data_IF_082331782894
#
_entry.id   IF_082331782894
#
_cell.length_a   1.000
_cell.length_b   1.000
_cell.length_c   1.000
_cell.angle_alpha   90.00
_cell.angle_beta   90.00
_cell.angle_gamma   90.00
#
_symmetry.space_group_name_H-M   'P 1'
#
loop_
_entity.id
_entity.type
_entity.pdbx_description
1 polymer ?
#
# COMPACT_ATOMS: atom_id res chain seq x y z
N UNK A 1 13.11 -21.65 -24.11
CA UNK A 1 13.22 -20.95 -23.30
C UNK A 1 12.79 -20.15 -22.82
N UNK A 2 11.46 -20.04 -21.75
CA UNK A 2 10.73 -18.98 -21.19
C UNK A 2 9.38 -19.27 -20.63
N UNK A 3 9.66 -19.61 -19.56
CA UNK A 3 8.10 -19.85 -18.42
C UNK A 3 8.55 -18.56 -17.63
N UNK A 4 9.55 -17.93 -17.51
CA UNK A 4 9.56 -17.22 -16.33
C UNK A 4 9.27 -15.85 -16.38
N UNK A 5 8.36 -15.03 -16.83
CA UNK A 5 7.58 -13.79 -16.44
C UNK A 5 6.65 -13.82 -15.01
N UNK A 6 6.44 -14.96 -14.93
CA UNK A 6 4.88 -14.53 -14.24
C UNK A 6 6.05 -14.53 -12.18
N UNK A 7 6.91 -15.56 -12.23
CA UNK A 7 7.81 -15.96 -10.89
C UNK A 7 8.72 -14.56 -10.89
N UNK A 8 9.21 -14.00 -12.21
CA UNK A 8 9.83 -12.74 -11.92
C UNK A 8 9.30 -11.67 -11.47
N UNK A 9 7.60 -11.62 -12.04
CA UNK A 9 7.27 -10.57 -11.54
C UNK A 9 7.15 -10.01 -9.88
N UNK A 10 6.45 -11.53 -9.35
CA UNK A 10 6.01 -11.72 -7.89
C UNK A 10 7.50 -11.44 -6.85
N UNK A 11 8.79 -11.84 -7.31
CA UNK A 11 9.89 -11.23 -7.20
C UNK A 11 10.18 -10.27 -7.55
N UNK A 12 10.09 -9.36 -7.90
CA UNK A 12 10.19 -7.99 -8.43
C UNK A 12 9.51 -6.95 -7.29
N UNK A 13 8.20 -7.43 -7.54
CA UNK A 13 7.06 -6.69 -6.77
C UNK A 13 7.35 -7.25 -4.79
N UNK A 14 7.78 -8.15 -4.40
CA UNK A 14 8.49 -8.69 -3.47
C UNK A 14 9.80 -7.61 -2.84
N UNK A 15 10.80 -7.64 -3.84
CA UNK A 15 11.53 -6.77 -3.54
C UNK A 15 11.45 -5.05 -3.50
N UNK A 16 10.53 -4.31 -4.28
CA UNK A 16 9.92 -3.33 -4.29
C UNK A 16 9.28 -2.62 -3.01
N UNK A 17 8.65 -3.81 -2.31
CA UNK A 17 7.75 -3.78 -1.33
C UNK A 17 8.50 -3.89 0.11
N UNK A 18 9.35 -4.73 0.26
CA UNK A 18 10.87 -5.13 1.23
C UNK A 18 11.42 -2.82 1.38
N UNK A 19 11.89 -2.81 0.20
CA UNK A 19 12.59 -1.97 0.06
C UNK A 19 11.92 -0.80 0.67
N UNK A 20 10.53 -0.55 0.30
CA UNK A 20 9.61 0.44 0.37
C UNK A 20 9.14 0.58 2.18
N UNK A 21 9.24 -0.49 2.69
CA UNK A 21 9.39 -0.83 4.12
C UNK A 21 10.79 -0.56 4.76
N UNK A 22 11.61 -0.94 4.32
CA UNK A 22 12.77 -0.60 4.89
C UNK A 22 13.23 0.80 4.84
N UNK A 23 12.78 1.46 3.97
CA UNK A 23 12.76 3.02 3.89
C UNK A 23 11.46 3.80 4.44
N UNK A 24 10.93 3.01 5.17
CA UNK A 24 9.69 3.68 5.50
C UNK A 24 10.08 3.81 7.36
N UNK A 25 10.72 3.00 7.87
CA UNK A 25 11.63 2.12 9.05
C UNK A 25 12.40 2.93 8.88
N UNK A 26 13.13 3.34 7.97
CA UNK A 26 14.41 4.14 7.97
C UNK A 26 14.04 5.68 8.39
N UNK A 27 12.58 6.59 7.84
CA UNK A 27 12.55 7.53 8.01
C UNK A 27 11.95 7.32 9.88
N UNK A 28 11.19 6.17 9.84
CA UNK A 28 10.92 6.74 11.48
C UNK A 28 11.98 6.49 12.48
N UNK A 29 12.87 5.35 12.79
CA UNK A 29 13.90 5.00 13.26
C UNK A 29 15.20 5.97 12.91
N UNK A 30 15.14 6.61 12.16
CA UNK A 30 16.82 7.10 11.61
C UNK A 30 16.33 8.86 10.90
N UNK A 31 15.36 9.00 10.71
CA UNK A 31 14.67 10.43 10.53
C UNK A 31 14.22 10.90 12.05
N UNK A 32 13.52 10.13 13.20
CA UNK A 32 13.14 10.51 13.58
C UNK A 32 11.31 10.74 13.79
N UNK A 33 10.95 10.80 12.66
CA UNK A 33 9.24 10.75 12.45
C UNK A 33 8.41 10.25 13.21
N UNK A 34 7.66 11.31 13.95
CA UNK A 34 6.56 10.18 14.75
C UNK A 34 5.18 9.80 13.64
N UNK A 35 4.85 8.19 13.28
CA UNK A 35 4.71 7.46 12.45
C UNK A 35 2.90 8.43 12.41
N UNK A 36 1.68 8.38 11.99
CA UNK A 36 0.51 8.66 11.92
C UNK A 36 -0.32 7.42 11.87
N UNK A 37 -1.65 7.21 12.52
CA UNK A 37 -2.44 5.95 12.53
C UNK A 37 -2.51 5.40 11.01
N UNK A 38 -2.83 6.30 10.02
CA UNK A 38 -2.88 5.81 8.91
C UNK A 38 -1.66 5.12 8.11
N UNK A 39 -0.23 5.96 8.36
CA UNK A 39 0.74 5.39 7.83
C UNK A 39 1.20 3.64 8.65
N UNK A 40 0.86 4.28 9.46
CA UNK A 40 0.67 2.52 10.32
C UNK A 40 0.24 1.40 9.67
N UNK A 41 -1.33 1.95 9.06
CA UNK A 41 -2.27 0.60 8.16
C UNK A 41 -1.61 0.76 7.12
N UNK A 42 -0.89 1.58 6.37
CA UNK A 42 -0.41 1.58 4.97
C UNK A 42 0.78 0.38 5.06
N UNK A 43 1.77 0.85 6.48
CA UNK A 43 2.53 -0.51 6.40
C UNK A 43 2.53 -1.77 6.25
N UNK A 44 0.91 -1.76 7.51
CA UNK A 44 0.47 -3.50 7.57
C UNK A 44 0.10 -3.65 6.33
N UNK A 45 -0.73 -2.78 5.69
CA UNK A 45 -1.06 -3.61 3.77
C UNK A 45 0.14 -3.66 3.14
N UNK A 46 1.29 -3.28 3.05
CA UNK A 46 2.33 -3.10 2.28
C UNK A 46 2.96 -4.53 2.66
N UNK A 47 3.79 -4.97 4.59
CA UNK A 47 3.96 -5.90 4.82
C UNK A 47 2.49 -7.09 4.18
N UNK A 48 1.57 -7.56 4.13
CA UNK A 48 0.97 -8.10 3.41
C UNK A 48 0.94 -8.23 2.45
N UNK A 49 1.31 -7.35 1.40
CA UNK A 49 1.45 -7.53 0.23
C UNK A 49 2.66 -8.07 -0.05
N UNK A 50 4.00 -7.72 0.71
CA UNK A 50 5.06 -8.02 0.43
C UNK A 50 5.07 -9.61 0.84
N UNK A 51 4.65 -10.24 1.93
CA UNK A 51 4.56 -11.52 2.34
C UNK A 51 3.30 -12.04 1.13
N UNK A 52 2.71 -12.00 0.71
CA UNK A 52 1.85 -12.87 -0.24
C UNK A 52 2.79 -13.17 -1.58
N UNK A 53 3.37 -11.72 -2.09
CA UNK A 53 4.49 -11.75 -3.37
C UNK A 53 5.11 -12.45 -3.08
N UNK A 54 5.89 -12.75 -1.84
CA UNK A 54 7.01 -13.61 -1.82
C UNK A 54 6.40 -15.06 -1.44
N UNK A 55 5.38 -15.27 -0.69
CA UNK A 55 4.98 -17.08 -0.95
C UNK A 55 4.71 -17.23 -2.63
N UNK A 56 4.17 -16.30 -3.38
CA UNK A 56 3.75 -16.75 -4.48
C UNK A 56 5.05 -16.71 -5.03
N UNK A 57 6.45 -16.03 -5.11
CA UNK A 57 7.33 -16.15 -5.34
C UNK A 57 8.26 -17.68 -5.40
N UNK A 58 8.19 -18.04 -3.91
CA UNK A 58 8.87 -19.17 -3.63
C UNK A 58 7.68 -20.56 -3.89
N UNK A 59 6.23 -20.45 -4.06
CA UNK A 59 5.95 -21.79 -4.04
C UNK A 59 5.59 -22.31 -5.63
N UNK A 60 5.88 -21.19 -6.54
CA UNK A 60 6.05 -21.60 -7.98
C UNK A 60 4.59 -21.85 -8.52
N UNK A 61 3.52 -21.27 -8.33
CA UNK A 61 2.33 -22.12 -8.53
C UNK A 61 1.73 -22.21 -9.80
N UNK A 62 1.22 -23.03 -9.92
CA UNK A 62 0.10 -23.20 -11.02
C UNK A 62 -0.89 -22.35 -11.22
N UNK A 63 -1.63 -21.82 -12.53
CA UNK A 63 -2.19 -21.20 -13.07
C UNK A 63 -3.16 -20.48 -12.48
N UNK A 64 -4.16 -21.53 -11.59
CA UNK A 64 -4.99 -20.82 -11.00
C UNK A 64 -4.41 -20.21 -9.32
N UNK A 65 -3.72 -20.67 -9.04
CA UNK A 65 -2.84 -20.45 -7.71
C UNK A 65 -2.30 -18.84 -8.25
N UNK A 66 -1.84 -18.70 -9.18
CA UNK A 66 -1.39 -16.81 -9.83
C UNK A 66 -2.66 -16.08 -10.01
N UNK A 67 -3.55 -16.78 -9.93
CA UNK A 67 -4.75 -15.37 -10.06
C UNK A 67 -4.94 -15.09 -8.57
N UNK A 68 -4.74 -16.05 -7.41
CA UNK A 68 -5.21 -16.21 -6.10
C UNK A 68 -4.35 -15.00 -5.86
N UNK A 69 -3.14 -15.44 -5.36
CA UNK A 69 -1.87 -14.54 -5.16
C UNK A 69 -1.77 -13.29 -5.53
N UNK A 70 -2.21 -13.32 -6.76
CA UNK A 70 -2.35 -11.71 -7.68
C UNK A 70 -3.66 -10.70 -7.51
N UNK A 71 -4.64 -11.68 -6.79
CA UNK A 71 -6.17 -10.83 -6.50
C UNK A 71 -5.36 -10.61 -4.96
N UNK A 72 -5.28 -11.45 -4.20
CA UNK A 72 -4.85 -10.89 -3.21
C UNK A 72 -4.05 -9.69 -2.54
N UNK A 73 -2.82 -9.59 -3.81
CA UNK A 73 -1.83 -9.01 -3.76
C UNK A 73 -2.16 -7.32 -4.02
N UNK A 74 -3.29 -7.52 -5.24
CA UNK A 74 -3.89 -6.29 -5.71
C UNK A 74 -4.81 -5.83 -4.53
N UNK A 75 -5.30 -6.64 -3.67
CA UNK A 75 -6.79 -6.17 -2.29
C UNK A 75 -5.99 -5.58 -1.68
N UNK A 76 -4.39 -5.78 -1.10
CA UNK A 76 -3.77 -5.35 -0.25
C UNK A 76 -3.26 -3.88 -0.91
N UNK A 77 -2.86 -4.02 -1.90
CA UNK A 77 -2.73 -2.82 -2.70
C UNK A 77 -3.52 -1.52 -2.89
N UNK A 78 -4.80 -1.89 -3.18
CA UNK A 78 -6.04 -1.30 -3.29
C UNK A 78 -6.49 -0.49 -1.64
N UNK A 79 -6.25 -1.34 -0.64
CA UNK A 79 -6.99 -1.24 0.55
C UNK A 79 -5.58 0.40 1.04
N UNK A 80 -4.50 -0.07 0.42
CA UNK A 80 -3.31 0.57 1.19
C UNK A 80 -2.78 1.62 -0.18
N UNK A 81 -3.57 1.93 -1.15
CA UNK A 81 -4.08 3.49 -2.05
C UNK A 81 -5.13 4.11 -1.57
N UNK A 82 -6.26 3.56 -0.92
CA UNK A 82 -7.07 4.09 -0.70
C UNK A 82 -6.90 4.97 0.91
N UNK A 83 -5.90 4.23 1.67
CA UNK A 83 -5.35 5.15 3.09
C UNK A 83 -4.22 5.96 2.63
N UNK A 84 -3.74 5.89 1.31
CA UNK A 84 -2.67 6.73 1.17
C UNK A 84 -3.51 7.89 0.70
N UNK A 85 -4.48 8.06 -0.44
CA UNK A 85 -5.14 9.14 -0.59
C UNK A 85 -5.98 9.68 0.02
N UNK A 86 -6.67 9.02 1.43
CA UNK A 86 -7.03 9.49 2.23
C UNK A 86 -6.50 10.45 3.18
N UNK A 87 -5.21 10.12 3.45
CA UNK A 87 -3.81 11.04 4.10
C UNK A 87 -3.66 12.01 3.45
N UNK A 88 -3.76 11.96 1.97
CA UNK A 88 -3.21 12.81 0.98
C UNK A 88 -4.22 14.06 1.05
N UNK A 89 -5.70 13.74 1.17
CA UNK A 89 -6.72 14.76 1.29
C UNK A 89 -6.64 15.60 2.63
N UNK A 90 -6.78 14.39 3.77
CA UNK A 90 -6.82 14.88 5.15
C UNK A 90 -5.13 16.47 5.39
N UNK A 91 -4.01 16.08 4.74
CA UNK A 91 -2.73 17.19 4.36
C UNK A 91 -2.91 17.56 3.65
N UNK A 92 -3.96 18.23 2.32
CA UNK A 92 -4.70 19.22 1.53
C UNK A 92 -5.22 20.07 2.25
N UNK A 93 -6.43 19.13 3.23
CA UNK A 93 -7.18 20.14 4.16
C UNK A 93 -6.60 20.54 5.22
N UNK A 94 -5.77 20.42 5.81
CA UNK A 94 -5.11 20.79 6.87
C UNK A 94 -4.13 21.93 6.41
N UNK A 95 -4.52 23.57 5.88
CA UNK A 95 -4.00 24.52 5.67
C UNK A 95 -4.06 25.44 7.07
N UNK A 96 -4.52 24.92 7.97
CA UNK A 96 -3.74 25.66 9.40
C UNK A 96 -3.75 24.76 10.88
N UNK A 97 -2.67 24.57 11.33
CA UNK A 97 -2.26 23.22 12.34
C UNK A 97 -2.57 23.72 13.49
N UNK A 98 -3.66 24.81 13.71
CA UNK A 98 -4.26 25.17 14.92
C UNK A 98 -5.67 24.26 14.59
N UNK A 99 -6.04 23.93 13.69
CA UNK A 99 -7.48 22.76 13.23
C UNK A 99 -6.90 21.60 13.09
N UNK A 100 -5.68 21.45 13.82
CA UNK A 100 -5.67 19.85 13.57
C UNK A 100 -6.00 19.23 15.76
N UNK A 101 -5.70 20.75 16.00
CA UNK A 101 -5.18 20.52 17.78
C UNK A 101 -6.63 20.18 18.24
N UNK A 102 -7.88 21.05 17.69
CA UNK A 102 -9.07 21.02 17.72
C UNK A 102 -9.88 19.39 17.95
N UNK A 103 -9.35 18.75 17.19
CA UNK A 103 -10.11 17.50 16.93
C UNK A 103 -9.41 16.31 17.88
N UNK A 104 -8.53 16.69 18.80
CA UNK A 104 -7.30 15.98 19.24
C UNK A 104 -7.71 15.64 20.85
N UNK A 105 -8.38 16.56 21.64
CA UNK A 105 -8.86 17.33 22.95
C UNK A 105 -10.13 16.90 24.00
N UNK A 106 -10.70 16.38 22.68
CA UNK A 106 -12.36 15.60 23.56
C UNK A 106 -11.93 14.16 23.39
N UNK A 107 -11.22 12.91 22.96
CA UNK A 107 -11.40 11.96 23.14
C UNK A 107 -10.06 10.93 23.18
N UNK A 108 -9.07 11.15 22.85
CA UNK A 108 -8.02 10.38 23.28
C UNK A 108 -7.81 9.15 24.50
N UNK A 109 -8.47 9.47 25.59
CA UNK A 109 -7.62 8.63 26.70
C UNK A 109 -8.95 7.16 27.27
N UNK A 110 -9.43 6.92 26.15
CA UNK A 110 -10.62 5.60 26.09
C UNK A 110 -10.85 4.70 24.79
N UNK A 111 -10.26 5.58 23.61
CA UNK A 111 -10.14 4.58 22.43
C UNK A 111 -9.21 3.34 22.24
N UNK A 112 -10.57 1.92 22.17
CA UNK A 112 -9.62 1.14 21.73
C UNK A 112 -9.19 0.71 19.92
N UNK A 113 -8.28 0.01 20.07
CA UNK A 113 -7.57 0.34 18.68
C UNK A 113 -8.61 -0.32 17.46
N UNK A 114 -10.01 -0.77 17.66
CA UNK A 114 -11.14 -0.89 16.81
C UNK A 114 -11.71 0.58 16.68
N UNK A 115 -12.13 1.32 17.65
CA UNK A 115 -12.25 2.80 17.67
C UNK A 115 -11.35 3.55 17.30
N UNK A 116 -10.10 3.75 17.55
CA UNK A 116 -8.89 4.13 16.66
C UNK A 116 -9.09 3.57 15.26
N UNK A 117 -9.31 2.85 15.03
CA UNK A 117 -9.40 2.58 13.21
C UNK A 117 -10.81 3.18 12.21
N UNK A 118 -11.71 3.22 13.25
CA UNK A 118 -13.18 3.89 12.62
C UNK A 118 -12.93 5.43 12.86
N UNK A 119 -12.22 5.59 13.86
CA UNK A 119 -11.65 7.42 14.25
C UNK A 119 -10.82 7.96 13.08
N UNK A 120 -9.97 7.19 12.92
CA UNK A 120 -8.97 7.48 11.45
C UNK A 120 -9.59 7.41 9.99
N UNK A 121 -10.20 6.39 10.23
CA UNK A 121 -11.61 6.46 9.00
C UNK A 121 -12.21 7.25 8.76
N UNK A 122 -12.43 7.89 10.10
CA UNK A 122 -13.86 8.92 9.77
C UNK A 122 -12.98 10.27 10.11
N UNK A 123 -11.72 10.52 10.08
CA UNK A 123 -11.10 11.55 9.79
C UNK A 123 -10.16 12.56 11.29
N UNK A 124 -10.59 11.82 12.50
CA UNK A 124 -10.49 13.09 13.85
C UNK A 124 -9.28 12.68 14.10
N UNK A 125 -8.31 11.59 14.26
CA UNK A 125 -7.70 11.27 15.50
C UNK A 125 -5.90 12.13 14.88
N UNK A 126 -5.30 12.13 13.91
CA UNK A 126 -4.01 12.46 13.67
C UNK A 126 -3.65 13.58 12.41
N UNK A 127 -3.58 14.68 12.36
CA UNK A 127 -2.61 15.45 11.44
C UNK A 127 -1.09 15.57 12.50
N UNK A 128 -0.64 14.62 12.32
CA UNK A 128 0.85 15.06 12.41
C UNK A 128 1.40 15.57 11.11
N UNK A 129 1.77 16.81 11.35
CA UNK A 129 2.29 17.50 9.76
C UNK A 129 3.87 16.66 9.68
N UNK A 130 3.66 15.96 8.48
CA UNK A 130 5.09 15.02 7.96
C UNK A 130 5.49 15.91 6.89
N UNK A 131 6.22 16.94 7.40
CA UNK A 131 7.26 17.89 6.91
C UNK A 131 8.32 17.18 5.83
N UNK A 132 8.55 15.64 5.69
CA UNK A 132 9.09 15.55 4.79
C UNK A 132 8.85 15.26 3.23
N UNK A 133 9.28 15.65 2.41
CA UNK A 133 9.16 15.79 0.92
C UNK A 133 10.23 15.45 -0.14
N UNK A 134 9.88 15.37 -1.19
CA UNK A 134 11.02 14.54 -1.71
C UNK A 134 10.42 14.79 -3.45
N UNK A 135 11.05 16.03 -3.92
CA UNK A 135 11.25 16.50 -5.32
C UNK A 135 9.76 16.99 -5.24
N UNK A 136 9.47 18.14 -3.95
CA UNK A 136 8.05 18.83 -4.07
C UNK A 136 6.72 17.46 -4.12
N UNK A 137 6.86 16.08 -3.57
CA UNK A 137 6.09 14.91 -3.43
C UNK A 137 5.87 14.85 -2.04
N UNK A 138 4.89 14.81 -1.24
CA UNK A 138 5.15 14.57 0.29
C UNK A 138 5.08 12.81 0.18
N UNK A 139 5.70 12.28 1.57
CA UNK A 139 5.51 10.86 1.93
C UNK A 139 4.27 10.26 1.42
N UNK A 140 2.74 10.26 1.83
CA UNK A 140 1.83 10.05 1.18
C UNK A 140 1.70 9.95 -0.29
N UNK A 141 1.66 10.71 -0.51
CA UNK A 141 1.85 10.93 -2.21
C UNK A 141 2.73 9.80 -3.15
N UNK A 142 3.71 9.82 -2.09
CA UNK A 142 4.93 8.48 -2.60
C UNK A 142 4.36 7.19 -2.31
N UNK A 143 3.68 7.18 -1.25
CA UNK A 143 3.36 5.41 -1.00
C UNK A 143 2.05 5.30 -1.71
N UNK A 144 0.97 7.13 -2.21
CA UNK A 144 0.16 6.78 -3.33
C UNK A 144 0.81 5.60 -4.53
N UNK A 145 1.42 6.38 -5.10
CA UNK A 145 1.97 6.21 -6.19
C UNK A 145 2.60 4.89 -6.43
N UNK A 146 3.41 4.28 -5.10
CA UNK A 146 4.11 2.94 -5.38
C UNK A 146 2.50 1.75 -5.01
N UNK A 147 1.47 2.34 -4.41
CA UNK A 147 0.16 1.20 -4.70
C UNK A 147 -0.39 1.09 -6.07
N UNK A 148 -0.82 2.44 -6.01
CA UNK A 148 -1.08 2.55 -7.94
C UNK A 148 -0.38 2.01 -8.65
N UNK A 149 0.75 2.09 -8.77
CA UNK A 149 1.95 1.82 -9.74
C UNK A 149 1.68 0.11 -9.62
N UNK A 150 1.57 -0.69 -8.47
CA UNK A 150 2.20 -2.14 -8.26
C UNK A 150 -0.11 -2.55 -8.57
N UNK A 151 -0.54 -2.10 -8.52
CA UNK A 151 -2.14 -2.09 -9.09
C UNK A 151 -1.98 -2.01 -10.36
N UNK A 152 -1.31 -1.53 -11.36
CA UNK A 152 -1.65 -1.24 -12.35
C UNK A 152 -0.87 -2.48 -13.01
N UNK A 153 0.21 -2.89 -12.66
CA UNK A 153 1.44 -3.77 -12.81
C UNK A 153 0.59 -5.35 -12.57
N UNK A 154 -0.09 -5.09 -11.20
CA UNK A 154 -0.99 -6.50 -11.24
C UNK A 154 -1.98 -7.03 -12.24
N UNK A 155 -2.46 -5.58 -12.78
CA UNK A 155 -3.68 -5.72 -13.79
C UNK A 155 -3.29 -5.83 -14.93
N UNK A 156 -2.30 -5.27 -15.59
CA UNK A 156 -1.30 -5.57 -16.65
C UNK A 156 -1.23 -7.26 -16.58
N UNK A 157 -0.65 -7.57 -15.83
CA UNK A 157 -0.48 -9.00 -15.34
C UNK A 157 -1.59 -10.04 -16.05
N UNK A 158 -2.75 -9.89 -15.08
CA UNK A 158 -3.66 -10.31 -15.35
C UNK A 158 -4.77 -9.97 -16.92
N UNK A 159 -4.77 -9.04 -17.29
CA UNK A 159 -4.72 -9.04 -18.60
C UNK A 159 -4.22 -9.63 -19.97
N UNK A 160 -2.89 -9.69 -19.20
CA UNK A 160 -2.28 -10.75 -20.16
C UNK A 160 -2.08 -12.04 -20.59
N UNK A 161 -2.52 -12.48 -19.13
CA UNK A 161 -3.06 -13.82 -19.07
C UNK A 161 -4.52 -13.98 -19.43
N UNK A 162 -5.07 -13.92 -18.92
CA UNK A 162 -6.58 -13.54 -19.69
C UNK A 162 -6.16 -13.51 -21.50
N UNK A 163 -6.03 -12.78 -21.88
CA UNK A 163 -5.69 -12.28 -23.63
C UNK A 163 -5.23 -13.71 -24.01
N UNK A 164 -3.59 -14.24 -23.53
CA UNK A 164 -3.13 -15.54 -23.96
C UNK A 164 -3.95 -16.74 -23.38
N UNK A 165 -5.06 -16.36 -22.67
CA UNK A 165 -5.64 -17.91 -22.72
C UNK A 165 -7.14 -17.54 -23.46
N UNK A 166 -7.68 -16.46 -23.89
CA UNK A 166 -8.83 -16.19 -24.74
C UNK A 166 -7.68 -16.55 -26.86
N UNK A 167 -6.54 -16.08 -26.89
CA UNK A 167 -6.13 -16.63 -27.88
C UNK A 167 -5.75 -18.41 -28.08
N UNK A 168 -5.55 -19.52 -26.84
CA UNK A 168 -5.50 -20.35 -26.75
C UNK A 168 -6.91 -21.11 -27.39
N UNK A 169 -7.83 -20.28 -27.28
CA UNK A 169 -9.51 -21.41 -27.31
C UNK A 169 -10.06 -20.95 -28.64
N UNK A 170 -9.98 -19.17 -29.34
CA UNK A 170 -9.57 -18.87 -30.50
C UNK A 170 -8.90 -20.27 -31.59
N UNK A 171 -7.73 -21.20 -31.50
CA UNK A 171 -7.25 -21.47 -32.03
C UNK A 171 -7.33 -23.02 -31.82
N UNK A 172 -8.14 -23.79 -31.02
CA UNK A 172 -8.78 -24.87 -31.43
C UNK A 172 -10.16 -25.21 -31.76
#
# INVERSE_FOLDING_TARGET
MSFAPSRSWFFLAFLAGTLTLGVSFYLEFGAALRPCLLCQMQRAFLAAFTLINLVAALHNPKRFAIYLYGAASMGCALLGAATAVRQVLLQNAASDPADCLHSLDDTIDNLSLWQALQAAVKGTVDCVEINWTLFDLSLPEWSLLFFVGMLMLGIMQFSRLFWHQRLHHARR
#
